data_IF_029841844935
#
_entry.id   IF_029841844935
#
_cell.length_a   1.000
_cell.length_b   1.000
_cell.length_c   1.000
_cell.angle_alpha   90.00
_cell.angle_beta   90.00
_cell.angle_gamma   90.00
#
_symmetry.space_group_name_H-M   'P 1'
#
loop_
_entity.id
_entity.type
_entity.pdbx_description
1 polymer ?
#
# COMPACT_ATOMS: atom_id res chain seq x y z
N UNK A 1 23.67 11.14 21.33
CA UNK A 1 23.97 10.25 20.16
C UNK A 1 22.50 9.96 19.54
N UNK A 2 22.22 9.85 18.47
CA UNK A 2 21.08 9.43 17.75
C UNK A 2 21.04 8.25 17.69
N UNK A 3 19.45 7.35 18.08
CA UNK A 3 19.00 6.40 17.32
C UNK A 3 19.84 5.62 15.64
N UNK A 4 20.10 6.66 15.45
CA UNK A 4 20.37 6.27 13.77
C UNK A 4 21.83 5.54 14.00
N UNK A 5 22.61 5.34 14.77
CA UNK A 5 24.13 5.28 15.11
C UNK A 5 23.84 3.75 15.94
N UNK A 6 23.26 3.26 15.57
CA UNK A 6 22.86 1.81 16.73
C UNK A 6 22.50 0.45 15.99
N UNK A 7 22.47 -0.85 16.07
CA UNK A 7 21.77 -2.16 15.48
C UNK A 7 20.77 -1.85 16.53
N UNK A 8 19.24 -2.01 15.60
CA UNK A 8 18.30 -2.50 16.13
C UNK A 8 17.51 -3.12 15.66
N UNK A 9 16.55 -3.85 16.10
CA UNK A 9 15.40 -4.76 15.54
C UNK A 9 13.92 -4.52 15.76
N UNK A 10 13.58 -3.71 14.40
CA UNK A 10 11.70 -3.79 14.37
C UNK A 10 11.05 -4.24 14.00
N UNK A 11 10.44 -4.52 14.72
CA UNK A 11 8.64 -5.46 14.32
C UNK A 11 8.20 -4.14 14.36
N UNK A 12 6.74 -4.80 12.85
CA UNK A 12 6.13 -3.77 12.85
C UNK A 12 4.85 -4.61 12.11
N UNK A 13 3.73 -4.21 12.96
CA UNK A 13 2.30 -4.58 12.50
C UNK A 13 1.76 -3.95 11.72
N UNK A 14 1.19 -4.55 9.86
CA UNK A 14 0.56 -3.81 9.46
C UNK A 14 -0.47 -4.53 9.41
N UNK A 15 -1.56 -3.64 8.63
CA UNK A 15 -2.90 -4.23 8.15
C UNK A 15 -2.84 -5.17 7.03
N UNK A 16 -3.45 -6.70 7.23
CA UNK A 16 -3.16 -7.33 6.01
C UNK A 16 -4.19 -6.88 4.97
N UNK A 17 -5.55 -6.50 5.16
CA UNK A 17 -6.46 -6.57 4.54
C UNK A 17 -6.22 -4.85 3.52
N UNK A 18 -5.36 -4.46 3.51
CA UNK A 18 -4.97 -3.42 3.00
C UNK A 18 -4.13 -3.50 1.28
N UNK A 19 -5.12 -2.78 0.74
CA UNK A 19 -4.22 -2.75 -0.97
C UNK A 19 -3.64 -1.70 -1.54
N UNK A 20 -2.67 -2.40 -2.20
CA UNK A 20 -2.01 -0.73 -2.96
C UNK A 20 -3.07 0.00 -3.82
N UNK A 21 -3.15 1.14 -3.73
CA UNK A 21 -4.02 1.96 -4.80
C UNK A 21 -3.00 2.72 -5.53
N UNK A 22 -3.47 2.75 -6.85
CA UNK A 22 -4.69 2.73 -7.74
C UNK A 22 -4.18 1.03 -8.34
N UNK A 23 -4.80 0.21 -8.81
CA UNK A 23 -4.72 -0.90 -9.15
C UNK A 23 -5.85 -0.79 -9.97
N UNK A 24 -5.53 -1.59 -11.46
CA UNK A 24 -5.87 -1.71 -12.52
C UNK A 24 -6.76 -3.05 -12.33
N UNK A 25 -8.20 -2.82 -12.77
CA UNK A 25 -9.11 -3.91 -12.92
C UNK A 25 -8.76 -5.44 -13.88
N UNK A 26 -8.40 -6.38 -13.55
CA UNK A 26 -7.86 -7.39 -14.32
C UNK A 26 -8.69 -7.79 -15.42
N UNK A 27 -8.19 -7.41 -16.57
CA UNK A 27 -8.84 -7.23 -17.98
C UNK A 27 -9.85 -6.00 -18.37
N UNK A 28 -10.01 -5.12 -17.58
CA UNK A 28 -9.84 -3.83 -17.33
C UNK A 28 -9.38 -2.79 -18.19
N UNK A 29 -10.50 -1.69 -18.88
CA UNK A 29 -9.17 -0.91 -19.94
C UNK A 29 -8.31 0.27 -18.68
N UNK A 30 -7.47 1.34 -19.37
CA UNK A 30 -7.06 2.22 -18.25
C UNK A 30 -7.66 3.03 -17.93
N UNK A 31 -8.79 3.32 -18.70
CA UNK A 31 -10.00 3.86 -17.42
C UNK A 31 -10.61 3.32 -16.66
N UNK A 32 -10.30 2.11 -15.85
CA UNK A 32 -10.55 1.05 -15.24
C UNK A 32 -9.98 0.64 -13.95
N UNK A 33 -9.80 1.62 -13.36
CA UNK A 33 -9.14 1.78 -11.90
C UNK A 33 -9.55 1.29 -10.35
N UNK A 34 -9.37 0.63 -9.57
CA UNK A 34 -9.48 0.87 -8.33
C UNK A 34 -8.66 2.11 -7.79
N UNK A 35 -9.11 3.28 -7.38
CA UNK A 35 -8.42 4.79 -7.01
C UNK A 35 -8.13 4.48 -5.55
N UNK A 36 -8.95 4.12 -5.12
CA UNK A 36 -9.14 4.23 -3.23
C UNK A 36 -10.03 3.02 -3.10
N UNK A 37 -9.88 2.67 -1.41
CA UNK A 37 -10.67 1.42 -0.94
C UNK A 37 -12.27 1.87 -1.23
N UNK A 38 -12.62 3.09 -1.77
CA UNK A 38 -13.80 3.70 -2.07
C UNK A 38 -13.59 3.85 -3.37
N UNK A 39 -13.46 4.24 -4.34
CA UNK A 39 -12.91 4.80 -5.12
C UNK A 39 -12.39 4.22 -6.98
N UNK A 40 -13.57 4.13 -7.38
CA UNK A 40 -13.42 3.70 -9.21
C UNK A 40 -13.60 4.47 -9.94
N UNK A 41 -13.00 4.41 -11.21
CA UNK A 41 -13.37 4.86 -12.47
C UNK A 41 -13.86 3.92 -13.61
#
# INVERSE_FOLDING_TARGET
MALKDRLVFIDISVDETEHVYPMLIRGGSMSEMWLSKTERT
#
